data_IF_886559990431
#
_entry.id   IF_886559990431
#
_cell.length_a   1.000
_cell.length_b   1.000
_cell.length_c   1.000
_cell.angle_alpha   90.00
_cell.angle_beta   90.00
_cell.angle_gamma   90.00
#
_symmetry.space_group_name_H-M   'P 1'
#
loop_
_entity.id
_entity.type
_entity.pdbx_description
1 polymer ?
#
# COMPACT_ATOMS: atom_id res chain seq x y z
N UNK A 1 -25.71 -20.51 8.15
CA UNK A 1 -24.58 -21.60 7.51
C UNK A 1 -24.33 -22.70 7.74
N UNK A 2 -25.26 -23.40 8.81
CA UNK A 2 -25.55 -24.79 9.52
C UNK A 2 -25.19 -25.60 7.83
N UNK A 3 -26.21 -24.95 7.02
CA UNK A 3 -26.16 -26.02 5.87
C UNK A 3 -24.93 -26.17 5.09
N UNK A 4 -23.88 -25.66 5.30
CA UNK A 4 -22.68 -25.82 4.70
C UNK A 4 -21.67 -26.71 4.97
N UNK A 5 -21.45 -26.50 6.63
CA UNK A 5 -20.91 -27.54 7.86
C UNK A 5 -22.15 -29.34 7.30
N UNK A 6 -23.52 -29.06 7.54
CA UNK A 6 -23.83 -30.55 7.23
C UNK A 6 -23.42 -31.14 5.97
N UNK A 7 -23.44 -30.31 4.62
CA UNK A 7 -22.70 -31.00 3.46
C UNK A 7 -21.15 -31.17 3.38
N UNK A 8 -20.48 -30.57 4.57
CA UNK A 8 -19.07 -30.12 4.03
C UNK A 8 -18.48 -31.41 3.06
N UNK A 9 -18.84 -32.85 3.16
CA UNK A 9 -18.22 -33.67 2.52
C UNK A 9 -18.74 -34.23 1.01
N UNK A 10 -19.69 -33.20 0.78
CA UNK A 10 -20.70 -33.35 -0.46
C UNK A 10 -19.82 -32.03 -1.09
N UNK A 11 -19.54 -31.12 -0.47
CA UNK A 11 -19.14 -30.22 -1.09
C UNK A 11 -17.89 -30.07 -1.28
N UNK A 12 -16.83 -30.88 -0.76
CA UNK A 12 -15.57 -31.22 -0.71
C UNK A 12 -15.15 -32.14 -2.09
N UNK A 13 -16.47 -32.86 -2.16
CA UNK A 13 -15.66 -33.75 -3.57
C UNK A 13 -16.78 -32.70 -4.76
N UNK A 14 -17.25 -32.05 -4.94
CA UNK A 14 -17.59 -31.64 -5.55
C UNK A 14 -16.67 -30.57 -6.46
N UNK A 15 -16.13 -30.80 -7.67
CA UNK A 15 -15.07 -29.74 -8.89
C UNK A 15 -15.57 -28.54 -9.42
N UNK A 16 -16.81 -28.31 -9.05
CA UNK A 16 -17.40 -27.33 -9.29
C UNK A 16 -18.64 -26.97 -8.64
N UNK A 17 -18.51 -26.30 -8.23
CA UNK A 17 -19.67 -25.32 -7.52
C UNK A 17 -20.56 -23.55 -8.08
N UNK A 18 -21.39 -23.91 -8.34
CA UNK A 18 -22.16 -22.58 -8.80
C UNK A 18 -23.27 -21.90 -7.94
N UNK A 19 -22.70 -21.10 -7.50
CA UNK A 19 -23.30 -19.67 -6.30
C UNK A 19 -24.06 -18.93 -7.55
N UNK A 20 -25.52 -19.63 -7.05
CA UNK A 20 -26.65 -18.35 -7.82
C UNK A 20 -27.23 -17.77 -6.53
N UNK A 21 -26.87 -16.48 -5.97
CA UNK A 21 -27.67 -15.72 -5.09
C UNK A 21 -28.33 -14.54 -5.56
N UNK A 22 -28.92 -13.93 -4.80
CA UNK A 22 -29.86 -12.66 -4.91
C UNK A 22 -29.04 -11.71 -5.58
N UNK A 23 -29.04 -11.26 -6.92
CA UNK A 23 -28.17 -9.74 -8.02
C UNK A 23 -28.67 -8.71 -6.65
N UNK A 24 -28.62 -8.65 -5.41
CA UNK A 24 -29.03 -7.34 -4.33
C UNK A 24 -27.53 -7.17 -3.39
N UNK A 25 -27.69 -6.55 -2.75
CA UNK A 25 -26.26 -6.38 -1.60
C UNK A 25 -26.16 -7.59 -0.58
N UNK A 26 -27.75 -8.14 -0.19
CA UNK A 26 -27.98 -9.22 1.04
C UNK A 26 -27.18 -10.17 0.24
N UNK A 27 -27.39 -10.34 -0.93
CA UNK A 27 -27.44 -12.23 -2.02
C UNK A 27 -25.88 -11.68 -2.24
N UNK A 28 -24.78 -10.66 -2.54
CA UNK A 28 -23.94 -10.47 -2.87
C UNK A 28 -22.75 -10.93 -1.67
N UNK A 29 -23.19 -10.47 -0.30
CA UNK A 29 -22.55 -10.47 0.83
C UNK A 29 -22.89 -11.66 1.26
N UNK A 30 -23.76 -12.81 1.14
CA UNK A 30 -23.95 -14.18 1.47
C UNK A 30 -23.02 -14.86 0.06
N UNK A 31 -22.78 -14.89 -1.16
CA UNK A 31 -22.18 -15.21 -2.08
C UNK A 31 -20.86 -15.51 -1.33
N UNK A 32 -20.46 -13.90 -1.20
CA UNK A 32 -18.85 -13.82 -0.88
C UNK A 32 -18.35 -14.82 0.58
N UNK A 33 -19.51 -14.76 1.48
CA UNK A 33 -19.16 -16.02 2.29
C UNK A 33 -19.59 -17.10 2.36
N UNK A 34 -20.00 -18.00 1.54
CA UNK A 34 -20.09 -18.76 0.86
C UNK A 34 -18.85 -19.29 -0.02
N UNK A 35 -18.49 -18.80 -0.57
CA UNK A 35 -17.42 -18.67 -1.48
C UNK A 35 -15.77 -18.75 -0.70
N UNK A 36 -15.98 -18.17 0.47
CA UNK A 36 -15.03 -18.13 1.40
C UNK A 36 -14.74 -19.21 2.13
N UNK A 37 -16.51 -19.86 2.31
CA UNK A 37 -15.95 -21.02 3.40
C UNK A 37 -15.74 -22.19 2.50
N UNK A 38 -16.48 -22.63 1.48
CA UNK A 38 -16.48 -23.25 0.64
C UNK A 38 -15.17 -23.65 0.12
N UNK A 39 -14.19 -22.64 -0.53
CA UNK A 39 -13.34 -22.50 -1.42
C UNK A 39 -13.49 -21.68 -2.68
N UNK A 40 -12.78 -20.71 -2.87
CA UNK A 40 -13.38 -19.82 -4.49
C UNK A 40 -12.85 -20.44 -5.13
N UNK A 41 -11.78 -21.46 -5.41
CA UNK A 41 -11.10 -21.84 -6.31
C UNK A 41 -12.01 -23.13 -7.13
N UNK A 42 -13.20 -23.56 -6.64
CA UNK A 42 -13.85 -24.28 -6.82
C UNK A 42 -15.33 -23.81 -7.19
N UNK A 43 -15.40 -22.58 -6.99
CA UNK A 43 -16.65 -21.50 -7.18
C UNK A 43 -17.01 -21.05 -8.25
N UNK A 44 -17.94 -21.11 -8.64
CA UNK A 44 -18.42 -20.42 -9.85
C UNK A 44 -19.32 -19.41 -9.20
N UNK A 45 -19.39 -18.35 -10.33
CA UNK A 45 -21.07 -17.52 -9.74
C UNK A 45 -21.68 -17.07 -11.58
N UNK A 46 -23.01 -17.13 -11.18
CA UNK A 46 -23.65 -16.40 -12.16
C UNK A 46 -23.88 -15.23 -12.51
N UNK A 47 -23.82 -14.91 -14.19
CA UNK A 47 -24.23 -13.23 -14.10
C UNK A 47 -25.11 -13.30 -14.66
N UNK A 48 -26.42 -11.89 -13.98
CA UNK A 48 -27.58 -12.12 -14.21
C UNK A 48 -27.83 -10.81 -15.25
N UNK A 49 -28.43 -11.25 -16.01
CA UNK A 49 -29.37 -9.68 -16.87
C UNK A 49 -29.34 -8.60 -16.16
N UNK A 50 -29.33 -7.77 -16.82
CA UNK A 50 -29.67 -6.29 -15.98
C UNK A 50 -31.20 -6.05 -15.37
N UNK A 51 -31.94 -6.80 -16.17
CA UNK A 51 -33.46 -7.10 -15.58
C UNK A 51 -34.20 -8.22 -15.15
N UNK A 52 -33.36 -8.96 -14.34
CA UNK A 52 -33.59 -10.19 -13.61
C UNK A 52 -32.11 -9.93 -11.97
N UNK A 53 -33.20 -9.81 -11.02
CA UNK A 53 -32.30 -10.05 -9.99
C UNK A 53 -31.96 -11.70 -8.81
N UNK A 54 -32.77 -12.49 -9.80
CA UNK A 54 -32.54 -13.85 -9.13
C UNK A 54 -33.02 -15.13 -10.09
N UNK A 55 -32.81 -15.95 -10.33
CA UNK A 55 -32.91 -16.95 -11.21
C UNK A 55 -34.30 -17.34 -11.38
N UNK A 56 -35.21 -17.33 -10.89
CA UNK A 56 -36.72 -17.42 -10.83
C UNK A 56 -37.01 -16.20 -11.82
N UNK A 57 -36.73 -14.94 -12.24
CA UNK A 57 -36.92 -13.95 -12.64
C UNK A 57 -36.51 -14.07 -14.44
N UNK A 58 -35.48 -14.92 -14.51
CA UNK A 58 -34.52 -15.28 -15.37
C UNK A 58 -35.60 -16.64 -15.99
N UNK A 59 -36.09 -17.09 -15.06
CA UNK A 59 -36.57 -18.44 -15.81
C UNK A 59 -38.42 -17.69 -15.78
N UNK A 60 -38.82 -16.99 -15.70
CA UNK A 60 -40.31 -16.51 -15.84
C UNK A 60 -39.82 -15.02 -16.99
N UNK A 61 -38.91 -14.50 -17.15
CA UNK A 61 -39.26 -13.62 -18.66
C UNK A 61 -38.46 -14.31 -19.47
N UNK A 62 -37.24 -15.33 -19.72
CA UNK A 62 -36.35 -15.62 -20.51
C UNK A 62 -36.58 -16.88 -21.24
N UNK A 63 -37.36 -17.79 -20.06
CA UNK A 63 -37.70 -19.17 -20.10
C UNK A 63 -35.70 -20.17 -19.51
N UNK A 64 -36.54 -21.67 -19.96
CA UNK A 64 -35.45 -22.26 -19.48
C UNK A 64 -34.28 -22.29 -19.90
N UNK A 65 -34.43 -22.07 -21.21
CA UNK A 65 -33.84 -22.41 -22.04
C UNK A 65 -32.27 -21.17 -21.78
N UNK A 66 -32.48 -19.96 -22.05
CA UNK A 66 -31.98 -19.15 -21.33
C UNK A 66 -31.19 -19.43 -20.12
N UNK A 67 -31.50 -19.73 -19.17
CA UNK A 67 -31.23 -20.16 -17.07
C UNK A 67 -30.00 -20.96 -17.57
N UNK A 68 -30.42 -21.95 -18.28
CA UNK A 68 -29.66 -23.09 -18.45
C UNK A 68 -28.28 -22.61 -19.27
N UNK A 69 -28.59 -21.51 -20.12
CA UNK A 69 -27.23 -20.82 -21.07
C UNK A 69 -26.59 -20.30 -19.70
N UNK A 70 -26.98 -19.26 -18.85
CA UNK A 70 -26.57 -18.71 -17.96
C UNK A 70 -25.58 -19.31 -17.34
N UNK A 71 -26.48 -20.88 -16.55
CA UNK A 71 -25.33 -21.49 -15.69
C UNK A 71 -24.52 -21.99 -15.95
N UNK A 72 -24.13 -22.67 -17.66
CA UNK A 72 -23.29 -22.77 -18.62
C UNK A 72 -22.51 -22.46 -18.60
N UNK A 73 -22.68 -20.88 -18.52
CA UNK A 73 -21.35 -19.78 -19.09
C UNK A 73 -21.03 -18.89 -17.30
N UNK A 74 -21.43 -19.75 -16.36
CA UNK A 74 -21.06 -19.49 -15.37
C UNK A 74 -19.44 -19.38 -15.66
N UNK A 75 -19.14 -17.58 -14.79
CA UNK A 75 -17.61 -17.57 -14.51
C UNK A 75 -17.26 -17.36 -12.98
N UNK A 76 -15.60 -17.99 -13.31
CA UNK A 76 -15.14 -18.04 -11.68
C UNK A 76 -15.16 -17.10 -10.98
N UNK A 77 -15.51 -17.33 -9.35
CA UNK A 77 -15.47 -16.33 -8.34
C UNK A 77 -14.28 -15.88 -8.49
N UNK A 78 -14.58 -14.74 -7.86
CA UNK A 78 -13.29 -13.99 -8.11
C UNK A 78 -12.51 -14.31 -6.76
N UNK A 79 -11.10 -14.61 -7.09
CA UNK A 79 -10.26 -14.54 -6.05
C UNK A 79 -9.34 -13.33 -5.44
N UNK A 80 -9.46 -12.97 -4.26
CA UNK A 80 -9.31 -11.94 -3.92
C UNK A 80 -7.79 -11.49 -4.13
N UNK A 81 -7.07 -10.52 -5.01
CA UNK A 81 -5.55 -10.50 -5.11
C UNK A 81 -5.23 -11.32 -6.60
N UNK A 82 -5.94 -11.95 -7.29
CA UNK A 82 -5.60 -12.41 -8.88
C UNK A 82 -6.35 -12.06 -9.63
N UNK A 83 -5.72 -11.37 -10.58
CA UNK A 83 -6.54 -10.45 -11.71
C UNK A 83 -5.60 -10.72 -12.93
N UNK A 84 -6.58 -10.79 -13.81
CA UNK A 84 -6.04 -11.27 -15.79
C UNK A 84 -5.33 -9.61 -16.17
N UNK A 85 -4.19 -10.01 -16.81
CA UNK A 85 -3.72 -9.04 -17.11
C UNK A 85 -4.21 -7.86 -18.24
N UNK A 86 -5.15 -8.31 -18.43
CA UNK A 86 -6.04 -7.22 -19.23
C UNK A 86 -6.96 -5.94 -18.09
N UNK A 87 -6.90 -7.11 -16.94
CA UNK A 87 -7.36 -5.64 -15.85
C UNK A 87 -6.84 -4.81 -15.76
N UNK A 88 -5.27 -4.53 -16.00
CA UNK A 88 -4.07 -3.86 -15.59
C UNK A 88 -3.65 -3.20 -17.32
N UNK A 89 -4.66 -3.35 -18.37
CA UNK A 89 -4.26 -2.75 -19.38
C UNK A 89 -4.10 -1.07 -19.83
N UNK A 90 -5.51 -0.77 -19.16
CA UNK A 90 -5.22 0.43 -18.72
C UNK A 90 -4.54 1.52 -18.92
N UNK A 91 -4.13 0.97 -17.40
CA UNK A 91 -2.80 0.99 -16.57
C UNK A 91 -1.33 1.24 -17.19
N UNK A 92 -1.06 -0.19 -18.14
CA UNK A 92 -0.22 -0.08 -19.17
C UNK A 92 -0.16 0.99 -19.96
N UNK A 93 -0.97 0.90 -20.84
CA UNK A 93 -1.38 2.28 -21.94
C UNK A 93 -1.28 3.79 -21.04
N UNK A 94 -1.38 3.75 -19.91
CA UNK A 94 -1.07 5.18 -19.16
C UNK A 94 0.36 5.25 -19.17
N UNK A 95 1.16 4.46 -18.70
CA UNK A 95 2.29 4.17 -18.38
C UNK A 95 3.60 4.15 -19.73
N UNK A 96 2.85 3.95 -21.06
CA UNK A 96 3.64 3.91 -22.06
C UNK A 96 3.23 5.18 -22.75
N UNK A 97 2.29 6.29 -22.39
CA UNK A 97 1.81 7.14 -22.97
C UNK A 97 2.83 8.35 -22.41
N UNK A 98 2.69 8.44 -20.85
CA UNK A 98 3.47 9.38 -20.01
C UNK A 98 5.02 8.81 -19.20
N UNK A 99 5.23 7.46 -19.41
CA UNK A 99 6.32 7.27 -18.92
C UNK A 99 6.12 7.20 -17.65
N UNK A 100 7.06 6.15 -16.86
CA UNK A 100 6.74 6.02 -15.34
C UNK A 100 7.30 7.19 -14.81
N UNK A 101 6.63 8.01 -14.33
CA UNK A 101 6.66 8.85 -13.75
C UNK A 101 7.84 9.45 -12.69
N UNK A 102 8.19 10.84 -13.38
CA UNK A 102 9.56 11.02 -12.08
C UNK A 102 9.54 11.16 -10.92
N UNK A 103 10.33 10.61 -10.01
CA UNK A 103 9.86 10.47 -8.62
C UNK A 103 10.23 11.65 -7.45
N UNK A 104 10.27 11.52 -6.65
CA UNK A 104 10.51 13.05 -5.95
C UNK A 104 11.91 13.40 -6.05
N UNK A 105 12.09 14.80 -6.16
CA UNK A 105 13.54 14.93 -6.35
C UNK A 105 14.61 14.74 -4.73
N UNK A 106 15.29 14.25 -4.74
CA UNK A 106 16.46 14.59 -3.60
C UNK A 106 16.95 15.30 -2.70
N UNK A 107 16.56 16.73 -4.09
CA UNK A 107 17.72 17.92 -3.48
C UNK A 107 18.50 18.12 -3.94
N UNK A 108 19.34 16.91 -4.61
CA UNK A 108 20.71 17.10 -5.50
C UNK A 108 20.11 17.08 -6.83
N UNK A 109 20.53 18.02 -7.63
CA UNK A 109 20.23 17.90 -9.30
C UNK A 109 20.78 16.59 -9.64
N UNK A 110 22.18 16.76 -9.09
CA UNK A 110 23.32 15.50 -9.81
C UNK A 110 22.65 14.26 -9.36
N UNK A 111 22.12 13.65 -8.18
CA UNK A 111 21.87 12.84 -7.72
C UNK A 111 20.69 12.63 -8.30
N UNK A 112 19.68 12.82 -8.97
CA UNK A 112 18.46 13.28 -9.47
C UNK A 112 18.18 12.86 -10.99
N UNK A 113 19.77 13.02 -11.94
CA UNK A 113 19.50 12.98 -13.02
C UNK A 113 19.74 11.16 -13.22
N UNK A 114 20.07 10.24 -11.64
CA UNK A 114 20.33 9.17 -11.68
C UNK A 114 19.42 8.52 -11.02
N UNK A 115 19.01 9.03 -9.77
CA UNK A 115 18.08 8.32 -8.89
C UNK A 115 16.89 9.45 -8.08
N UNK A 116 15.74 9.36 -8.41
CA UNK A 116 14.54 9.74 -7.30
C UNK A 116 13.54 9.23 -6.59
N UNK A 117 13.14 9.84 -5.92
CA UNK A 117 12.34 8.99 -4.70
C UNK A 117 10.95 8.71 -5.06
N UNK A 118 10.48 7.77 -5.28
CA UNK A 118 9.57 7.08 -5.96
C UNK A 118 8.72 6.09 -4.42
N UNK A 119 7.52 6.91 -3.98
CA UNK A 119 6.48 6.14 -3.37
C UNK A 119 6.34 4.83 -3.33
N UNK A 120 6.11 3.72 -2.12
CA UNK A 120 6.14 2.40 -1.92
C UNK A 120 7.65 1.79 -2.72
N UNK A 121 8.87 2.32 -2.62
CA UNK A 121 9.40 1.55 -2.84
C UNK A 121 10.70 1.12 -1.53
N UNK A 122 11.12 0.12 -1.90
CA UNK A 122 12.62 -0.11 -0.34
C UNK A 122 13.54 0.71 -1.26
N UNK A 123 14.22 1.86 -0.81
CA UNK A 123 15.69 2.10 -0.90
C UNK A 123 16.82 1.49 0.40
N UNK A 124 17.94 0.71 -0.21
CA UNK A 124 18.67 0.41 0.51
C UNK A 124 20.17 1.45 0.06
N UNK A 125 20.51 2.21 1.04
CA UNK A 125 21.93 2.92 0.93
C UNK A 125 22.83 2.40 1.70
N UNK A 126 23.98 1.52 0.99
CA UNK A 126 25.08 0.86 1.46
C UNK A 126 26.44 1.99 1.15
N UNK A 127 27.70 1.51 2.01
CA UNK A 127 28.77 2.18 1.46
C UNK A 127 29.62 1.74 3.27
N UNK A 128 31.19 2.42 3.03
CA UNK A 128 31.94 1.93 3.77
C UNK A 128 31.62 2.68 5.00
N UNK A 129 31.90 2.69 6.36
CA UNK A 129 31.34 3.15 7.71
C UNK A 129 32.10 4.33 7.63
N UNK A 130 31.65 5.21 8.26
CA UNK A 130 32.02 6.90 7.94
C UNK A 130 32.17 7.64 6.57
N UNK A 131 31.66 6.37 5.86
CA UNK A 131 31.73 7.41 4.39
C UNK A 131 30.28 8.44 4.15
N UNK A 132 29.69 8.89 5.35
CA UNK A 132 28.06 9.86 5.40
C UNK A 132 27.21 9.18 5.12
N UNK A 133 26.73 8.22 4.48
CA UNK A 133 25.42 7.66 4.42
C UNK A 133 24.14 8.01 5.54
N UNK A 134 24.51 8.31 6.64
CA UNK A 134 23.41 8.56 7.54
C UNK A 134 22.85 9.76 7.21
N UNK A 135 24.15 10.76 7.21
CA UNK A 135 24.01 12.40 6.77
C UNK A 135 23.75 12.87 5.60
N UNK A 136 23.81 12.02 4.45
CA UNK A 136 23.32 12.00 2.92
C UNK A 136 21.71 12.03 3.30
N UNK A 137 21.37 10.38 4.04
CA UNK A 137 20.10 10.30 3.95
C UNK A 137 19.35 11.24 4.69
N UNK A 138 19.57 11.90 6.23
CA UNK A 138 19.02 12.71 7.15
C UNK A 138 19.10 14.31 5.78
N UNK A 139 20.29 14.77 5.23
CA UNK A 139 19.59 15.67 4.14
C UNK A 139 18.38 15.60 3.37
N UNK A 140 18.79 14.24 2.41
CA UNK A 140 17.29 14.03 1.77
C UNK A 140 15.91 14.17 2.57
N UNK A 141 15.96 13.75 3.27
CA UNK A 141 14.79 13.52 4.32
C UNK A 141 14.53 15.07 4.62
N UNK A 142 15.41 15.69 4.86
CA UNK A 142 15.03 17.34 4.95
C UNK A 142 14.79 18.38 4.15
N UNK A 143 15.57 17.57 2.76
CA UNK A 143 14.82 18.83 1.74
C UNK A 143 13.92 18.34 0.89
N UNK A 144 13.29 16.55 1.43
CA UNK A 144 12.01 16.36 0.78
C UNK A 144 10.95 16.74 1.60
N UNK A 145 11.31 16.95 3.13
CA UNK A 145 10.35 17.78 4.31
C UNK A 145 9.88 19.10 3.78
N UNK A 146 11.03 19.93 3.17
CA UNK A 146 10.95 21.24 2.74
C UNK A 146 10.14 21.50 1.82
N UNK A 147 10.19 20.14 0.68
CA UNK A 147 9.98 20.63 -0.89
C UNK A 147 8.47 19.96 -1.21
N UNK A 148 8.05 18.94 -0.05
CA UNK A 148 6.92 18.32 -0.20
C UNK A 148 5.59 17.97 1.17
N UNK A 149 6.46 18.42 1.86
CA UNK A 149 5.87 17.96 3.41
C UNK A 149 5.98 17.23 4.10
N UNK A 150 6.44 16.23 3.26
CA UNK A 150 6.76 14.86 3.86
C UNK A 150 6.95 14.55 5.14
N UNK A 151 6.44 13.20 5.90
CA UNK A 151 6.92 13.54 7.55
C UNK A 151 7.62 11.83 7.51
N UNK A 152 8.51 12.23 7.94
CA UNK A 152 8.92 10.73 8.51
C UNK A 152 9.12 10.25 10.13
N UNK A 153 8.98 8.41 10.10
CA UNK A 153 9.25 7.86 10.90
C UNK A 153 10.79 7.31 10.61
N UNK A 154 11.76 7.54 12.16
CA UNK A 154 12.89 7.78 11.98
C UNK A 154 12.78 6.44 12.98
N UNK A 155 13.95 5.17 13.00
CA UNK A 155 14.36 4.08 13.95
C UNK A 155 15.19 3.73 13.59
N UNK A 156 16.43 4.84 14.76
CA UNK A 156 18.01 4.56 14.73
C UNK A 156 18.05 3.66 15.29
N UNK A 157 19.22 2.26 15.67
CA UNK A 157 19.89 2.05 16.16
C UNK A 157 21.06 2.47 16.70
N UNK A 158 21.95 3.54 16.41
CA UNK A 158 23.20 4.25 16.04
C UNK A 158 23.36 5.32 17.50
N UNK A 159 22.27 5.99 16.63
CA UNK A 159 22.15 7.52 17.21
C UNK A 159 20.98 7.39 17.96
N UNK A 160 21.60 8.31 19.52
CA UNK A 160 20.74 8.55 20.04
C UNK A 160 19.82 9.59 19.89
N UNK A 161 18.17 9.80 20.02
CA UNK A 161 17.38 10.66 19.88
C UNK A 161 17.89 11.70 19.74
N UNK A 162 18.21 12.32 20.93
CA UNK A 162 18.84 13.91 20.88
C UNK A 162 19.88 14.53 20.57
N UNK A 163 20.55 13.54 19.54
CA UNK A 163 22.15 14.03 19.12
C UNK A 163 21.46 13.99 17.17
N UNK A 164 20.55 12.77 17.09
CA UNK A 164 20.22 12.23 15.75
C UNK A 164 19.43 14.00 16.02
N UNK A 165 18.56 14.46 16.70
CA UNK A 165 17.48 15.48 16.21
C UNK A 165 18.37 16.70 16.33
N UNK A 166 19.86 17.35 16.83
CA UNK A 166 20.59 18.13 16.91
C UNK A 166 21.36 18.09 15.57
N UNK A 167 21.32 16.59 14.61
CA UNK A 167 22.13 16.91 13.31
C UNK A 167 20.68 17.27 12.46
N UNK A 168 19.62 17.09 12.61
CA UNK A 168 19.02 17.01 11.36
C UNK A 168 18.27 18.73 11.49
N UNK A 169 18.40 19.09 13.10
CA UNK A 169 18.39 20.77 13.27
C UNK A 169 19.19 21.41 12.33
N UNK A 170 20.59 21.20 12.21
CA UNK A 170 21.88 21.67 11.79
C UNK A 170 21.39 21.51 10.52
N UNK A 171 21.00 20.92 9.70
CA UNK A 171 20.60 20.47 8.38
C UNK A 171 19.88 21.22 7.75
N UNK A 172 19.11 21.61 8.46
CA UNK A 172 17.50 22.13 8.21
C UNK A 172 17.98 23.62 8.03
N UNK A 173 18.70 24.14 9.63
CA UNK A 173 19.13 25.81 9.76
C UNK A 173 20.10 26.32 8.80
N UNK A 174 21.04 24.70 7.92
CA UNK A 174 22.47 25.02 7.52
C UNK A 174 23.38 25.75 8.62
N UNK A 175 23.57 25.52 9.71
CA UNK A 175 24.45 26.29 10.63
C UNK A 175 24.67 24.90 11.98
N UNK A 176 26.24 25.07 12.57
CA UNK A 176 26.02 24.26 13.64
C UNK A 176 25.28 24.21 13.98
N UNK A 177 24.93 23.13 15.22
CA UNK A 177 24.14 23.39 16.16
C UNK A 177 25.38 23.52 17.58
N UNK A 178 26.46 23.03 17.59
CA UNK A 178 27.52 23.20 18.80
C UNK A 178 28.48 24.52 17.93
N UNK A 179 28.99 25.25 19.65
CA UNK A 179 30.00 26.08 18.66
C UNK A 179 31.23 25.69 18.61
N UNK A 180 32.05 25.97 17.70
CA UNK A 180 33.20 26.04 16.67
C UNK A 180 33.78 26.72 16.26
N UNK A 181 34.72 26.61 15.51
CA UNK A 181 35.11 27.83 14.51
C UNK A 181 34.14 28.79 13.58
N UNK A 182 33.18 27.99 13.53
CA UNK A 182 31.54 28.69 12.51
C UNK A 182 30.77 28.84 13.70
N UNK A 183 30.61 30.05 13.44
CA UNK A 183 29.17 30.59 14.22
C UNK A 183 28.15 29.44 14.24
N UNK A 184 27.87 29.26 15.55
CA UNK A 184 26.37 28.40 15.52
C UNK A 184 25.04 29.19 15.32
N UNK A 185 23.74 27.95 14.87
CA UNK A 185 22.57 29.03 14.78
C UNK A 185 22.18 29.76 16.22
N UNK A 186 21.46 30.77 16.03
CA UNK A 186 20.86 31.14 16.71
C UNK A 186 19.99 30.98 17.99
N UNK A 187 19.58 31.22 18.61
CA UNK A 187 18.08 30.69 20.03
C UNK A 187 16.89 30.49 19.04
N UNK A 188 16.73 31.48 18.02
CA UNK A 188 15.66 31.33 17.32
C UNK A 188 15.62 30.64 16.20
N UNK A 189 16.56 30.75 14.95
CA UNK A 189 16.98 29.59 14.20
C UNK A 189 16.76 28.10 14.92
N UNK A 190 17.72 27.80 16.14
CA UNK A 190 17.10 26.71 16.72
C UNK A 190 15.64 26.27 17.14
N UNK A 191 14.71 27.58 17.38
CA UNK A 191 13.06 26.71 17.65
C UNK A 191 12.67 26.80 16.56
N UNK A 192 13.17 27.78 15.52
CA UNK A 192 12.19 27.35 14.26
C UNK A 192 12.89 25.74 14.07
N UNK A 193 14.04 25.26 14.20
CA UNK A 193 14.45 24.18 13.42
C UNK A 193 13.45 22.95 14.62
N UNK A 194 13.66 23.15 16.03
CA UNK A 194 12.35 22.26 16.29
C UNK A 194 11.48 22.01 16.14
N UNK A 195 10.96 23.61 15.97
CA UNK A 195 9.05 23.45 15.21
C UNK A 195 9.32 22.48 13.72
N UNK A 196 10.09 22.78 13.27
CA UNK A 196 10.29 21.76 11.87
C UNK A 196 10.47 20.52 11.51
N UNK A 197 11.19 19.96 13.01
CA UNK A 197 11.19 18.70 12.92
C UNK A 197 10.26 17.79 13.89
N UNK A 198 9.53 18.70 14.91
CA UNK A 198 8.11 18.76 15.62
C UNK A 198 7.26 18.55 14.41
N UNK A 199 7.20 18.63 13.51
CA UNK A 199 6.03 19.09 12.48
C UNK A 199 6.14 17.84 11.16
N UNK A 200 7.27 17.48 10.91
CA UNK A 200 7.63 16.24 10.23
C UNK A 200 8.41 15.16 10.70
N UNK A 201 8.55 15.25 12.08
CA UNK A 201 9.39 13.77 12.03
C UNK A 201 8.93 13.00 13.33
N UNK A 202 8.98 12.20 13.47
CA UNK A 202 8.79 11.16 14.50
C UNK A 202 10.06 10.16 14.94
N UNK A 203 9.95 9.61 15.83
CA UNK A 203 11.33 9.20 16.36
C UNK A 203 10.55 7.83 16.99
N UNK A 204 10.89 6.18 16.21
CA UNK A 204 10.76 5.42 17.44
C UNK A 204 11.48 4.87 18.02
N UNK A 205 11.53 5.21 19.39
CA UNK A 205 12.92 5.25 20.44
C UNK A 205 12.23 4.15 21.21
N UNK A 206 12.82 2.84 21.79
CA UNK A 206 12.74 2.19 23.22
C UNK A 206 14.14 2.48 23.90
N UNK A 207 13.02 2.99 25.49
CA UNK A 207 14.21 3.22 26.54
C UNK A 207 14.60 2.38 26.95
N UNK A 208 14.53 1.29 26.95
CA UNK A 208 14.13 -0.01 28.11
C UNK A 208 15.08 -0.96 27.24
N UNK A 209 15.62 -1.00 26.12
CA UNK A 209 16.18 -1.99 25.56
C UNK A 209 15.78 -3.18 24.97
N UNK A 210 14.95 -3.77 25.52
CA UNK A 210 13.84 -4.69 25.29
C UNK A 210 12.88 -4.94 23.70
N UNK A 211 13.52 -5.06 22.74
CA UNK A 211 12.85 -5.52 21.87
C UNK A 211 10.91 -6.20 22.04
N UNK A 212 10.19 -5.77 22.04
CA UNK A 212 9.10 -6.46 22.39
C UNK A 212 8.55 -6.98 21.44
N UNK A 213 8.68 -8.83 21.13
CA UNK A 213 8.15 -9.22 20.02
C UNK A 213 7.03 -9.21 20.15
#
# INVERSE_FOLDING_TARGET
FKFIWNSKDKLDKCKKIIIAMDNDQAGQAMEEEIARRVGKDKCFKIVYPKDCKDANEILTKHGRDKLQDIVKKSIPYPVSGLYDAEHFYDQVDEIFVNGVGSGTSTGYQDVDKLYTIVEGQLTVVTGHPSSGKSEFVDQIMINIAKQKGWKFGLCSFENEPRIHIAKLISKYVGKPFFSGITPRMTTHELESGKKFISDNFCFLYQADGSLST
#
